data_IF_240283119896
#
_entry.id   IF_240283119896
#
_cell.length_a   1.000
_cell.length_b   1.000
_cell.length_c   1.000
_cell.angle_alpha   90.00
_cell.angle_beta   90.00
_cell.angle_gamma   90.00
#
_symmetry.space_group_name_H-M   'P 1'
#
loop_
_entity.id
_entity.type
_entity.pdbx_description
1 polymer ?
#
# COMPACT_ATOMS: atom_id res chain seq x y z
N UNK A 1 33.31 -2.63 -24.51
CA UNK A 1 32.29 -1.34 -24.95
C UNK A 1 30.81 -1.57 -23.78
N UNK A 2 31.13 -0.80 -22.47
CA UNK A 2 29.53 -0.93 -21.72
C UNK A 2 28.75 -0.14 -22.21
N UNK A 3 28.13 -0.08 -22.43
CA UNK A 3 27.03 0.57 -22.84
C UNK A 3 26.42 1.22 -21.48
N UNK A 4 26.11 2.64 -20.98
CA UNK A 4 25.88 3.31 -19.62
C UNK A 4 23.99 3.48 -20.55
N UNK A 5 23.21 2.17 -20.06
CA UNK A 5 22.04 2.39 -20.49
C UNK A 5 21.74 3.97 -19.18
N UNK A 6 21.62 5.09 -19.99
CA UNK A 6 20.84 5.82 -19.15
C UNK A 6 19.74 5.71 -18.91
N UNK A 7 19.79 5.17 -17.56
CA UNK A 7 18.54 4.98 -16.95
C UNK A 7 17.79 6.13 -17.07
N UNK A 8 16.55 6.33 -17.50
CA UNK A 8 15.29 6.82 -17.53
C UNK A 8 14.43 6.91 -16.69
N UNK A 9 14.93 7.30 -15.24
CA UNK A 9 14.00 7.48 -14.00
C UNK A 9 13.16 8.49 -14.59
N UNK A 10 11.68 7.46 -14.46
CA UNK A 10 10.61 8.37 -14.70
C UNK A 10 10.43 8.93 -13.29
N UNK A 11 10.35 10.24 -13.05
CA UNK A 11 10.10 11.15 -11.86
C UNK A 11 8.57 11.09 -11.79
N UNK A 12 8.43 10.28 -10.07
CA UNK A 12 7.25 9.61 -10.04
C UNK A 12 6.78 11.35 -9.67
N UNK A 13 5.14 11.48 -10.02
CA UNK A 13 4.89 12.82 -9.79
C UNK A 13 4.64 12.70 -8.32
N UNK A 14 4.81 13.26 -7.51
CA UNK A 14 4.80 13.81 -5.97
C UNK A 14 3.26 13.62 -6.00
N UNK A 15 2.99 12.85 -4.74
CA UNK A 15 1.57 13.00 -4.44
C UNK A 15 1.04 14.55 -3.97
N UNK A 16 -0.10 14.79 -4.00
CA UNK A 16 -1.08 16.66 -3.79
C UNK A 16 -1.39 16.34 -2.28
N UNK A 17 -1.96 15.42 -2.30
CA UNK A 17 -2.43 15.19 -0.29
C UNK A 17 -0.97 16.04 0.41
N UNK A 18 -1.33 16.83 1.29
CA UNK A 18 -0.83 16.85 2.65
C UNK A 18 -1.25 17.06 4.00
N UNK A 19 -2.64 16.38 4.10
CA UNK A 19 -2.98 16.17 5.35
C UNK A 19 -2.56 14.95 5.81
N UNK A 20 -2.49 14.57 7.36
CA UNK A 20 -1.26 14.02 7.97
C UNK A 20 -2.10 13.47 9.35
N UNK A 21 -1.70 12.15 9.69
CA UNK A 21 -2.46 11.09 10.62
C UNK A 21 -1.34 10.56 11.81
N UNK A 22 -1.73 11.11 13.22
CA UNK A 22 -0.16 10.66 14.08
C UNK A 22 -0.61 8.97 14.25
N UNK A 23 0.27 8.78 14.23
CA UNK A 23 0.46 7.17 15.40
C UNK A 23 -1.57 6.70 15.79
N UNK A 24 -1.14 7.26 17.10
CA UNK A 24 -2.35 7.21 17.80
C UNK A 24 -3.52 7.20 17.55
N UNK A 25 -3.62 8.08 16.15
CA UNK A 25 -4.82 8.53 15.61
C UNK A 25 -5.42 7.48 15.06
N UNK A 26 -4.06 7.13 13.77
CA UNK A 26 -4.06 6.09 13.42
C UNK A 26 -4.30 4.65 13.31
N UNK A 27 -3.86 4.35 14.70
CA UNK A 27 -3.77 3.04 15.69
C UNK A 27 -5.62 3.14 15.99
N UNK A 28 -6.06 4.23 16.11
CA UNK A 28 -7.27 3.90 16.73
C UNK A 28 -8.51 3.96 16.24
N UNK A 29 -8.11 4.45 14.81
CA UNK A 29 -9.06 4.48 13.49
C UNK A 29 -9.00 2.98 13.23
N UNK A 30 -8.13 2.36 12.87
CA UNK A 30 -7.69 0.68 12.33
C UNK A 30 -8.22 0.12 13.30
N UNK A 31 -8.34 0.05 14.66
CA UNK A 31 -8.61 -1.00 15.95
C UNK A 31 -10.10 -0.46 16.20
N UNK A 32 -10.37 0.45 15.62
CA UNK A 32 -12.47 0.79 15.56
C UNK A 32 -12.92 -0.17 14.37
N UNK A 33 -12.49 -0.41 13.54
CA UNK A 33 -12.97 -0.74 12.45
C UNK A 33 -12.36 -2.57 12.11
N UNK A 34 -11.06 -2.71 13.11
CA UNK A 34 -10.61 -4.24 12.80
C UNK A 34 -9.88 -4.04 14.55
N UNK A 35 -10.94 -4.56 15.51
CA UNK A 35 -10.76 -4.78 16.84
C UNK A 35 -9.59 -5.37 17.02
N UNK A 36 -9.67 -6.78 16.86
CA UNK A 36 -8.96 -8.24 16.31
C UNK A 36 -7.75 -8.18 15.72
N UNK A 37 -7.04 -7.49 15.02
CA UNK A 37 -6.18 -7.23 14.09
C UNK A 37 -5.18 -6.77 15.02
N UNK A 38 -3.31 -7.69 14.73
CA UNK A 38 -2.25 -7.05 15.02
C UNK A 38 -2.21 -5.73 13.76
N UNK A 39 -1.51 -4.55 15.02
CA UNK A 39 -1.24 -3.10 13.93
C UNK A 39 0.14 -3.09 13.98
N UNK A 40 0.89 -2.83 13.26
CA UNK A 40 2.78 -2.32 13.40
C UNK A 40 2.02 -1.53 12.47
N UNK A 41 3.09 -0.06 13.56
CA UNK A 41 2.84 1.39 12.95
C UNK A 41 4.61 1.69 12.99
N UNK A 42 4.90 1.51 11.57
CA UNK A 42 7.06 2.07 11.69
C UNK A 42 7.44 3.79 12.35
N UNK A 43 5.93 4.53 11.51
CA UNK A 43 6.59 5.95 12.11
C UNK A 43 5.58 6.29 12.66
N UNK A 44 5.87 7.78 13.28
CA UNK A 44 4.86 8.66 14.46
C UNK A 44 3.85 9.33 13.47
N UNK A 45 4.01 9.99 12.43
CA UNK A 45 2.68 10.42 11.33
C UNK A 45 2.69 9.83 9.89
N UNK A 46 1.58 9.93 9.47
CA UNK A 46 1.63 9.57 8.37
C UNK A 46 0.67 10.50 7.01
N UNK A 47 1.01 10.46 6.33
CA UNK A 47 0.26 11.35 5.49
C UNK A 47 -0.93 10.80 4.11
N UNK A 48 -1.85 11.05 4.56
CA UNK A 48 -3.01 10.58 4.24
C UNK A 48 -2.96 10.17 2.51
N UNK A 49 -3.79 9.75 1.67
CA UNK A 49 -3.69 9.12 0.32
C UNK A 49 -4.98 9.93 -0.07
N UNK A 50 -4.77 10.88 -1.40
CA UNK A 50 -5.37 10.96 -2.22
C UNK A 50 -6.32 9.82 -2.96
N UNK A 51 -6.98 9.34 -3.41
CA UNK A 51 -7.54 8.44 -4.55
C UNK A 51 -7.03 8.53 -5.38
N UNK A 52 -7.15 9.96 -6.06
CA UNK A 52 -6.72 9.83 -7.59
C UNK A 52 -5.02 10.46 -7.62
N UNK A 53 -4.18 10.21 -6.63
CA UNK A 53 -3.03 10.21 -6.47
C UNK A 53 -2.41 8.66 -6.48
N UNK A 54 -3.34 8.12 -5.91
CA UNK A 54 -3.09 6.57 -5.89
C UNK A 54 -3.56 6.01 -6.79
N UNK A 55 -4.88 6.23 -7.64
CA UNK A 55 -4.83 5.64 -8.82
C UNK A 55 -3.77 6.13 -10.14
N UNK A 56 -3.27 7.10 -10.32
CA UNK A 56 -2.38 7.53 -10.81
C UNK A 56 -0.77 7.18 -10.39
N UNK A 57 -0.63 6.66 -9.65
CA UNK A 57 0.40 5.58 -9.56
C UNK A 57 0.47 4.19 -9.62
N UNK A 58 -0.81 3.79 -9.44
CA UNK A 58 -0.92 2.49 -10.09
C UNK A 58 -1.14 2.41 -11.39
N UNK A 59 -1.07 3.05 -12.45
CA UNK A 59 -1.70 3.23 -13.65
C UNK A 59 0.03 3.05 -14.45
N UNK A 60 1.33 3.54 -13.41
CA UNK A 60 2.65 3.87 -14.06
C UNK A 60 2.93 2.30 -13.48
N UNK A 61 2.81 1.70 -12.30
CA UNK A 61 3.16 0.64 -11.82
C UNK A 61 2.77 -0.78 -13.04
N UNK A 62 3.91 -1.93 -12.40
CA UNK A 62 3.46 -2.60 -13.39
C UNK A 62 3.42 -4.08 -12.23
N UNK A 63 3.39 -4.15 -11.56
CA UNK A 63 3.12 -5.24 -10.06
C UNK A 63 1.80 -6.35 -11.10
N UNK A 64 0.90 -5.73 -11.03
CA UNK A 64 -0.03 -6.95 -11.64
C UNK A 64 -0.13 -7.57 -13.35
N UNK A 65 1.21 -7.36 -13.88
CA UNK A 65 2.14 -7.48 -15.19
C UNK A 65 3.13 -8.98 -15.26
N UNK A 66 2.92 -9.19 -13.27
CA UNK A 66 4.17 -10.14 -13.11
C UNK A 66 2.88 -11.20 -12.73
N UNK A 67 3.33 -12.88 -13.46
CA UNK A 67 2.53 -13.79 -13.19
C UNK A 67 2.63 -14.26 -11.86
N UNK A 68 1.72 -14.55 -11.59
CA UNK A 68 1.48 -15.12 -10.18
C UNK A 68 2.29 -17.01 -10.10
N UNK A 69 3.13 -17.27 -9.30
CA UNK A 69 3.76 -18.27 -9.34
C UNK A 69 3.28 -18.90 -7.95
N UNK A 70 2.78 -20.20 -7.33
CA UNK A 70 2.69 -21.02 -6.55
C UNK A 70 3.52 -20.98 -5.04
N UNK A 71 3.58 -20.34 -4.18
CA UNK A 71 4.72 -20.93 -2.79
C UNK A 71 5.97 -19.75 -3.48
N UNK A 72 6.36 -19.18 -4.64
CA UNK A 72 7.70 -18.80 -5.56
C UNK A 72 7.28 -17.22 -6.02
N UNK A 73 6.12 -17.04 -6.19
CA UNK A 73 5.85 -15.47 -6.18
C UNK A 73 4.38 -14.92 -5.90
N UNK A 74 3.80 -15.52 -4.61
CA UNK A 74 1.92 -15.63 -4.52
C UNK A 74 2.26 -13.94 -3.45
N UNK A 75 0.81 -14.19 -3.36
CA UNK A 75 0.11 -13.17 -2.68
C UNK A 75 0.87 -11.88 -1.68
N UNK A 76 1.63 -12.66 -1.34
CA UNK A 76 2.71 -11.56 0.01
C UNK A 76 3.91 -11.04 -1.16
N UNK A 77 4.56 -11.58 -1.94
CA UNK A 77 5.06 -11.10 -3.03
C UNK A 77 4.71 -9.85 -3.42
N UNK A 78 3.51 -10.09 -3.82
CA UNK A 78 2.67 -8.96 -4.72
C UNK A 78 2.81 -7.80 -3.99
N UNK A 79 2.13 -7.89 -2.61
CA UNK A 79 2.09 -7.23 -1.81
C UNK A 79 3.25 -6.28 -1.33
N UNK A 80 4.19 -7.19 -0.88
CA UNK A 80 5.59 -6.12 -0.73
C UNK A 80 6.15 -5.78 -2.23
N UNK A 81 5.90 -6.15 -3.03
CA UNK A 81 6.24 -5.43 -4.49
C UNK A 81 5.79 -4.16 -4.63
N UNK A 82 4.40 -4.08 -4.30
CA UNK A 82 3.75 -2.86 -4.23
C UNK A 82 4.11 -1.79 -3.38
N UNK A 83 4.50 -2.24 -2.30
CA UNK A 83 5.10 -1.63 -1.15
C UNK A 83 6.35 -0.83 -1.30
N UNK A 84 7.00 -2.03 -1.80
CA UNK A 84 8.46 -1.86 -2.27
C UNK A 84 8.25 -0.54 -3.17
N UNK A 85 7.11 -0.31 -4.72
CA UNK A 85 7.08 0.61 -5.17
C UNK A 85 6.71 2.20 -4.66
N UNK A 86 5.90 2.17 -3.57
CA UNK A 86 5.55 3.69 -2.95
C UNK A 86 6.75 3.73 -1.70
N UNK A 87 7.63 3.07 -1.38
CA UNK A 87 8.63 3.36 -0.51
C UNK A 87 10.23 3.69 -1.48
N UNK A 88 9.87 4.84 -2.11
CA UNK A 88 10.32 5.84 -2.70
C UNK A 88 10.37 7.40 -2.14
N UNK A 89 11.01 8.50 -2.60
CA UNK A 89 11.56 9.72 -2.03
C UNK A 89 10.08 10.17 -2.48
N UNK A 90 9.27 10.88 -1.47
CA UNK A 90 8.00 11.66 -1.63
C UNK A 90 7.12 10.88 -1.98
N UNK A 91 7.15 9.45 -1.50
CA UNK A 91 6.14 8.59 -1.74
C UNK A 91 5.93 7.93 -0.52
N UNK A 92 7.05 7.69 0.51
CA UNK A 92 7.15 6.29 1.35
C UNK A 92 6.88 6.82 2.71
N UNK A 93 6.18 8.27 2.95
CA UNK A 93 5.66 9.15 4.00
C UNK A 93 3.50 8.81 4.12
N UNK A 94 3.51 7.88 2.70
CA UNK A 94 2.09 7.98 2.96
C UNK A 94 1.40 6.71 3.74
N UNK A 95 0.50 6.67 4.14
CA UNK A 95 -0.28 5.99 5.23
C UNK A 95 -0.99 4.89 4.45
N UNK A 96 0.23 3.79 3.82
CA UNK A 96 0.25 2.84 2.87
C UNK A 96 0.53 1.34 3.46
N UNK A 97 -0.01 0.25 3.59
CA UNK A 97 0.59 -0.61 4.45
C UNK A 97 0.68 -2.15 3.28
N UNK A 98 0.47 -2.78 4.24
CA UNK A 98 0.44 -4.69 3.80
C UNK A 98 -0.63 -4.86 5.05
N UNK A 99 -1.43 -5.79 4.54
CA UNK A 99 -2.73 -6.61 5.44
C UNK A 99 -2.12 -8.35 4.80
N UNK A 100 -2.33 -8.70 6.41
CA UNK A 100 -2.33 -10.35 5.82
C UNK A 100 -3.76 -10.66 6.56
N UNK A 101 -4.21 -11.58 6.51
CA UNK A 101 -5.22 -12.66 6.14
C UNK A 101 -4.95 -13.69 6.32
N UNK A 102 -5.88 -14.58 7.31
CA UNK A 102 -5.35 -16.60 7.14
C UNK A 102 -4.91 -17.03 6.12
N UNK A 103 -5.95 -16.57 4.48
CA UNK A 103 -5.36 -17.23 3.21
C UNK A 103 -4.82 -16.28 2.25
N UNK A 104 -4.37 -14.96 2.69
CA UNK A 104 -4.27 -13.39 1.23
C UNK A 104 -3.43 -12.54 1.88
N UNK A 105 -2.41 -11.77 1.10
CA UNK A 105 -2.02 -11.04 1.66
C UNK A 105 -2.13 -9.53 0.42
N UNK A 106 -2.63 -8.61 0.80
CA UNK A 106 -2.85 -7.44 -0.41
C UNK A 106 -2.49 -6.01 0.50
N UNK A 107 -2.39 -4.89 0.06
CA UNK A 107 -2.15 -3.64 0.14
C UNK A 107 -3.56 -3.10 1.09
N UNK A 108 -3.46 -1.83 1.47
CA UNK A 108 -4.36 -0.96 2.30
C UNK A 108 -3.60 0.76 1.86
N UNK A 109 -4.72 1.51 2.42
CA UNK A 109 -4.46 2.83 2.27
C UNK A 109 -5.82 3.75 2.39
N UNK A 110 -4.78 5.02 3.68
CA UNK A 110 -5.70 5.69 4.42
C UNK A 110 -6.11 7.04 3.71
N UNK A 111 -7.50 6.86 3.63
CA UNK A 111 -7.74 8.20 2.57
C UNK A 111 -7.65 9.66 3.58
N UNK A 112 -7.61 10.81 2.47
CA UNK A 112 -7.68 12.14 3.01
C UNK A 112 -9.32 11.91 4.07
N UNK A 113 -9.90 11.28 3.40
CA UNK A 113 -11.44 11.65 4.62
C UNK A 113 -11.69 10.32 5.68
N UNK A 114 -10.19 9.79 5.82
CA UNK A 114 -10.28 8.51 6.89
C UNK A 114 -11.22 7.37 6.19
N UNK A 115 -11.22 7.07 5.23
CA UNK A 115 -11.40 5.65 4.98
C UNK A 115 -10.32 4.46 4.95
N UNK A 116 -10.40 3.45 5.46
CA UNK A 116 -9.42 2.75 5.16
C UNK A 116 -10.14 2.01 3.38
N UNK A 117 -9.02 2.43 2.54
CA UNK A 117 -9.13 1.16 1.50
C UNK A 117 -8.13 0.21 0.88
N UNK A 118 -8.64 -1.15 0.34
CA UNK A 118 -7.90 -1.93 0.20
C UNK A 118 -7.30 -1.99 -1.44
N UNK A 119 -6.28 -2.68 -1.64
CA UNK A 119 -5.59 -2.77 -3.03
C UNK A 119 -5.23 -3.88 -3.62
N UNK A 120 -6.08 -5.32 -4.02
CA UNK A 120 -4.92 -6.15 -4.72
C UNK A 120 -4.22 -5.68 -6.16
N UNK A 121 -2.95 -6.10 -5.59
CA UNK A 121 -1.65 -6.06 -5.76
C UNK A 121 -1.73 -6.83 -7.31
N UNK A 122 -1.98 -7.96 -7.37
CA UNK A 122 -2.27 -8.89 -8.50
C UNK A 122 -3.54 -7.99 -9.84
N UNK A 123 -4.28 -7.57 -9.40
CA UNK A 123 -5.44 -7.27 -10.59
C UNK A 123 -5.56 -5.77 -10.67
N UNK A 124 -4.93 -4.47 -9.71
CA UNK A 124 -5.13 -3.23 -9.25
C UNK A 124 -6.41 -2.78 -8.61
N UNK A 125 -6.70 -3.80 -8.18
CA UNK A 125 -8.66 -3.34 -7.62
C UNK A 125 -8.56 -2.52 -6.72
N UNK A 126 -9.31 -2.04 -6.25
CA UNK A 126 -9.45 -1.04 -5.06
C UNK A 126 -10.71 -1.09 -4.60
N UNK A 127 -10.75 -1.40 -3.12
CA UNK A 127 -12.29 -1.50 -2.73
C UNK A 127 -12.23 -1.35 -1.47
N UNK A 128 -13.28 -0.86 -0.91
CA UNK A 128 -14.00 -0.40 0.41
C UNK A 128 -14.36 -1.34 1.14
N UNK A 129 -14.22 -2.82 0.90
CA UNK A 129 -14.60 -4.14 1.47
C UNK A 129 -13.33 -4.55 1.33
N UNK A 130 -12.67 -5.62 2.37
CA UNK A 130 -11.95 -6.51 2.08
C UNK A 130 -11.80 -7.81 1.18
N UNK A 131 -10.97 -7.93 0.75
CA UNK A 131 -10.88 -9.38 -0.93
C UNK A 131 -10.96 -10.50 0.11
N UNK A 132 -10.84 -10.61 1.37
CA UNK A 132 -10.80 -12.40 1.63
C UNK A 132 -10.72 -11.79 3.25
N UNK A 133 -11.32 -12.70 4.09
CA UNK A 133 -11.13 -13.26 5.26
C UNK A 133 -11.43 -12.31 6.29
N UNK A 134 -10.68 -12.39 7.46
CA UNK A 134 -10.72 -11.44 8.78
C UNK A 134 -9.09 -11.24 8.78
N UNK A 135 -8.92 -9.89 9.23
CA UNK A 135 -7.71 -9.45 9.33
C UNK A 135 -6.93 -9.87 10.38
N UNK A 136 -5.70 -10.72 10.42
CA UNK A 136 -5.12 -11.18 10.87
C UNK A 136 -3.99 -10.02 11.51
N UNK A 137 -3.25 -9.53 10.57
CA UNK A 137 -2.16 -8.48 10.70
C UNK A 137 -1.86 -7.68 9.63
N UNK A 138 -1.52 -6.05 10.32
CA UNK A 138 -1.38 -4.87 9.30
C UNK A 138 -0.37 -4.14 9.42
N UNK A 139 0.21 -4.22 8.77
CA UNK A 139 1.72 -3.13 8.86
C UNK A 139 1.85 -1.72 8.17
N UNK A 140 1.85 -0.57 8.68
CA UNK A 140 1.95 0.33 7.58
C UNK A 140 3.55 1.04 7.82
N UNK A 141 3.84 1.28 7.04
CA UNK A 141 5.77 1.83 6.77
C UNK A 141 5.34 3.09 6.67
#
# INVERSE_FOLDING_TARGET
>A
MCFLRKKIEIEKIAPTSTQRIGLTQLFNLIKSEFPTCDVYLSDKDYRLCSYDDIALFMAQDETNKIGYESEDFDCDDFAYRLMGQFSVQGWADLCFGIIWTETHAFNLFVTEDKEILFIEPQTDEIRDTLFSGNIARLVVI
#
